data_IF_108472280127
#
_entry.id   IF_108472280127
#
_cell.length_a   1.000
_cell.length_b   1.000
_cell.length_c   1.000
_cell.angle_alpha   90.00
_cell.angle_beta   90.00
_cell.angle_gamma   90.00
#
_symmetry.space_group_name_H-M   'P 1'
#
loop_
_entity.id
_entity.type
_entity.pdbx_description
1 polymer ?
#
# COMPACT_ATOMS: atom_id res chain seq x y z
N UNK A 1 2.55 -8.47 25.84
CA UNK A 1 1.83 -7.25 24.84
C UNK A 1 0.80 -6.83 25.13
N UNK A 2 0.32 -6.36 26.10
CA UNK A 2 -1.39 -5.31 26.57
C UNK A 2 -0.39 -4.21 27.20
N UNK A 3 -1.53 -3.20 26.17
CA UNK A 3 -1.18 -1.59 26.96
C UNK A 3 -1.66 -1.13 28.27
N UNK A 4 -0.59 0.23 28.44
CA UNK A 4 -1.56 1.10 29.43
C UNK A 4 -0.79 2.48 29.04
N UNK A 5 -1.60 3.46 28.56
CA UNK A 5 -1.82 4.70 28.41
C UNK A 5 -1.52 5.69 29.99
N UNK A 6 -0.50 6.64 29.82
CA UNK A 6 -0.73 7.38 30.48
C UNK A 6 -0.47 8.87 30.31
N UNK A 7 -1.92 9.11 29.60
CA UNK A 7 -1.86 10.80 29.24
C UNK A 7 -1.49 11.74 31.00
N UNK A 8 -0.38 12.40 30.69
CA UNK A 8 0.08 13.74 31.65
C UNK A 8 0.05 15.21 31.03
N UNK A 9 -1.32 15.34 31.29
CA UNK A 9 -1.41 16.94 30.73
C UNK A 9 -0.18 17.80 31.87
N UNK A 10 0.59 18.18 31.16
CA UNK A 10 1.45 19.20 32.16
C UNK A 10 0.93 20.61 31.70
N UNK A 11 0.19 21.67 32.49
CA UNK A 11 -0.48 22.64 32.51
C UNK A 11 1.03 23.87 32.34
N UNK A 12 1.71 24.31 31.75
CA UNK A 12 2.66 25.09 31.60
C UNK A 12 1.81 26.52 32.63
N UNK A 13 1.47 26.87 33.99
CA UNK A 13 1.32 27.58 34.60
C UNK A 13 2.62 28.89 34.82
N UNK A 14 2.44 29.79 33.87
CA UNK A 14 3.64 30.81 34.05
C UNK A 14 3.57 31.45 35.77
N UNK A 15 4.41 31.05 36.29
CA UNK A 15 4.47 31.85 37.73
C UNK A 15 5.59 32.89 37.47
N UNK A 16 5.63 33.71 36.30
CA UNK A 16 6.32 35.44 37.03
C UNK A 16 5.84 36.15 37.54
N UNK A 17 6.01 36.56 38.61
CA UNK A 17 6.59 37.38 39.56
C UNK A 17 6.15 37.09 41.34
N UNK A 18 6.94 36.59 41.93
CA UNK A 18 7.56 36.23 43.08
C UNK A 18 7.98 37.58 43.90
N UNK A 19 7.21 38.47 44.58
CA UNK A 19 7.88 39.18 45.51
C UNK A 19 9.45 39.26 46.05
N UNK A 20 9.82 40.25 46.17
CA UNK A 20 11.41 39.89 46.91
C UNK A 20 11.11 40.20 48.52
N UNK A 21 10.28 40.33 48.69
CA UNK A 21 9.80 40.05 50.11
C UNK A 21 9.74 38.94 50.83
N UNK A 22 8.88 38.07 49.82
CA UNK A 22 8.68 36.71 49.69
C UNK A 22 10.26 35.29 49.33
N UNK A 23 11.00 36.24 49.10
CA UNK A 23 12.29 35.39 49.11
C UNK A 23 13.11 35.18 51.19
N UNK A 24 12.73 36.50 51.85
CA UNK A 24 13.52 36.82 52.73
C UNK A 24 13.10 35.83 53.94
N UNK A 25 11.68 35.54 53.99
CA UNK A 25 11.13 34.27 55.15
C UNK A 25 11.45 33.34 54.42
N UNK A 26 11.52 32.74 53.37
CA UNK A 26 11.60 31.28 52.87
C UNK A 26 13.01 31.19 53.01
N UNK A 27 13.97 31.60 53.59
CA UNK A 27 15.31 31.33 53.72
C UNK A 27 15.88 30.87 55.24
N UNK A 28 15.22 31.10 56.06
CA UNK A 28 15.31 30.83 57.62
C UNK A 28 14.71 29.21 57.90
N UNK A 29 13.85 28.74 56.73
CA UNK A 29 13.67 27.44 56.85
C UNK A 29 14.16 26.33 56.14
N UNK A 30 14.79 26.39 55.26
CA UNK A 30 15.42 26.00 54.38
C UNK A 30 16.52 25.38 54.45
N UNK A 31 16.59 23.79 54.15
CA UNK A 31 17.92 22.77 54.22
C UNK A 31 19.14 23.37 53.28
N UNK A 32 19.90 23.26 53.96
CA UNK A 32 21.73 23.22 53.09
C UNK A 32 21.28 22.87 51.64
N UNK A 33 21.21 21.56 51.56
CA UNK A 33 20.71 20.81 50.06
C UNK A 33 19.41 21.90 49.08
N UNK A 34 18.78 22.36 49.55
CA UNK A 34 17.66 23.09 49.12
C UNK A 34 18.44 24.39 48.91
N UNK A 35 18.83 25.23 49.58
CA UNK A 35 19.93 26.10 49.38
C UNK A 35 20.54 26.20 48.27
N UNK A 36 22.08 25.08 48.21
CA UNK A 36 22.40 24.55 46.91
C UNK A 36 21.71 24.54 45.24
N UNK A 37 20.22 24.17 45.58
CA UNK A 37 19.43 23.86 44.40
C UNK A 37 18.83 25.58 43.97
N UNK A 38 18.69 25.91 45.31
CA UNK A 38 18.23 27.75 44.67
C UNK A 38 19.41 28.32 44.20
N UNK A 39 20.80 28.12 44.74
CA UNK A 39 21.70 28.66 44.32
C UNK A 39 21.87 28.54 43.13
N UNK A 40 22.07 27.22 42.57
CA UNK A 40 22.51 27.08 40.99
C UNK A 40 21.01 27.12 40.28
N UNK A 41 19.78 27.51 40.09
CA UNK A 41 18.52 27.66 39.75
C UNK A 41 19.01 28.66 39.54
N UNK A 42 19.17 29.82 40.63
CA UNK A 42 19.74 31.41 40.19
C UNK A 42 20.45 31.42 39.31
N UNK A 43 21.32 30.94 39.59
CA UNK A 43 23.03 30.79 38.74
C UNK A 43 22.46 30.25 36.92
N UNK A 44 21.39 29.73 37.11
CA UNK A 44 20.96 29.20 35.91
C UNK A 44 19.93 30.26 35.36
N UNK A 45 19.30 30.63 36.13
CA UNK A 45 18.18 32.01 35.38
C UNK A 45 18.74 33.42 35.50
N UNK A 46 20.40 33.65 35.89
CA UNK A 46 21.04 34.73 35.43
C UNK A 46 21.99 34.09 33.74
N UNK A 47 21.97 32.75 34.44
CA UNK A 47 22.93 32.82 32.68
C UNK A 47 21.39 32.71 31.49
N UNK A 48 20.60 32.25 31.72
CA UNK A 48 19.06 32.59 31.09
C UNK A 48 18.94 34.01 30.48
N UNK A 49 18.92 34.41 31.39
CA UNK A 49 18.98 36.34 31.07
C UNK A 49 20.08 36.84 30.40
N UNK A 50 20.74 36.36 30.95
CA UNK A 50 21.90 37.54 30.10
C UNK A 50 22.30 36.55 28.81
N UNK A 51 21.45 35.40 28.19
CA UNK A 51 21.62 35.41 27.57
C UNK A 51 20.63 35.68 26.05
N UNK A 52 19.47 35.67 27.14
CA UNK A 52 18.34 36.70 26.62
C UNK A 52 18.31 38.01 25.83
N UNK A 53 19.50 38.99 26.42
CA UNK A 53 19.38 40.41 26.88
C UNK A 53 20.49 40.01 25.79
N UNK A 54 21.44 39.00 25.78
CA UNK A 54 22.55 39.18 24.60
C UNK A 54 21.60 39.44 22.86
N UNK A 55 21.08 37.84 23.24
CA UNK A 55 20.39 37.89 21.33
C UNK A 55 19.04 39.58 21.55
N UNK A 56 18.65 40.25 22.18
CA UNK A 56 18.01 41.03 21.98
C UNK A 56 18.90 42.38 21.66
N UNK A 57 19.77 42.11 22.16
CA UNK A 57 21.19 43.38 22.17
C UNK A 57 21.46 43.65 20.42
N UNK A 58 22.15 42.35 20.36
CA UNK A 58 22.53 41.76 18.70
C UNK A 58 21.34 41.93 18.02
N UNK A 59 19.93 41.61 17.92
CA UNK A 59 18.73 42.01 17.29
C UNK A 59 18.77 43.30 16.87
N UNK A 60 18.42 43.99 18.15
CA UNK A 60 18.24 45.35 17.95
C UNK A 60 19.52 45.92 17.57
N UNK A 61 20.75 45.75 17.66
CA UNK A 61 21.66 46.29 16.49
C UNK A 61 21.49 46.12 15.33
N UNK A 62 20.71 44.62 15.19
CA UNK A 62 21.22 44.74 13.74
C UNK A 62 20.04 45.61 12.91
N UNK A 63 18.66 45.45 13.34
CA UNK A 63 17.35 46.13 12.81
C UNK A 63 17.42 47.74 13.39
N UNK A 64 18.21 48.49 14.01
CA UNK A 64 18.26 49.60 14.34
C UNK A 64 19.13 50.04 15.58
N UNK A 65 20.41 50.31 15.42
CA UNK A 65 21.08 50.50 16.05
C UNK A 65 21.14 51.93 17.21
N UNK A 66 19.85 52.96 16.44
CA UNK A 66 19.87 53.65 17.50
C UNK A 66 18.88 53.72 18.80
N UNK A 67 18.40 52.04 18.57
CA UNK A 67 17.19 51.84 20.20
C UNK A 67 18.15 51.31 21.03
N UNK A 68 19.53 51.39 21.05
CA UNK A 68 20.31 50.98 21.75
C UNK A 68 20.50 52.36 22.90
N UNK A 69 20.56 53.68 22.50
CA UNK A 69 20.72 54.81 22.90
C UNK A 69 19.83 54.99 23.75
N UNK A 70 20.39 55.43 25.42
CA UNK A 70 19.97 55.52 26.51
C UNK A 70 19.59 54.17 28.00
N UNK A 71 19.99 53.08 27.24
CA UNK A 71 19.96 51.80 27.86
C UNK A 71 20.45 51.99 29.16
N UNK A 72 22.11 52.58 28.59
CA UNK A 72 23.09 52.87 29.93
C UNK A 72 22.41 53.52 30.93
N UNK A 73 21.75 54.59 30.96
CA UNK A 73 21.45 55.52 31.53
C UNK A 73 20.45 55.06 32.19
N UNK A 74 19.27 54.28 31.76
CA UNK A 74 18.41 53.82 32.33
C UNK A 74 18.92 52.48 32.96
N UNK A 75 20.18 51.65 32.76
CA UNK A 75 20.09 50.78 34.09
C UNK A 75 20.89 51.49 35.03
N UNK A 76 21.95 52.69 34.80
CA UNK A 76 22.17 53.35 35.49
C UNK A 76 21.58 54.22 36.45
N UNK A 77 19.92 54.45 36.26
CA UNK A 77 19.14 54.56 36.94
C UNK A 77 18.36 53.77 37.69
N UNK A 78 18.34 52.61 37.16
CA UNK A 78 17.86 51.36 37.72
C UNK A 78 18.75 50.65 39.57
N UNK A 79 20.05 50.76 38.47
CA UNK A 79 20.98 50.63 40.41
C UNK A 79 21.09 51.73 40.90
N UNK A 80 21.18 52.68 40.96
CA UNK A 80 20.79 53.92 41.90
C UNK A 80 19.26 53.35 42.74
N UNK A 81 18.33 53.16 41.67
CA UNK A 81 16.78 52.36 42.49
C UNK A 81 17.05 51.57 43.30
N UNK A 82 17.88 50.40 42.72
CA UNK A 82 18.14 48.87 44.02
C UNK A 82 18.93 49.38 44.92
N UNK A 83 19.89 50.09 44.83
CA UNK A 83 20.64 50.36 46.20
C UNK A 83 19.86 51.26 46.66
N UNK A 84 19.57 52.19 46.46
CA UNK A 84 18.48 52.69 47.82
C UNK A 84 17.11 51.95 48.29
N UNK A 85 17.03 51.50 47.80
CA UNK A 85 15.73 50.31 48.10
C UNK A 85 16.25 48.91 49.38
N UNK A 86 17.62 48.83 49.38
CA UNK A 86 17.83 47.90 50.62
C UNK A 86 17.97 48.69 52.16
N UNK A 87 17.27 50.28 51.90
CA UNK A 87 17.65 51.22 53.35
C UNK A 87 15.97 51.81 53.12
N UNK A 88 15.36 51.02 53.98
CA UNK A 88 14.24 51.82 55.03
C UNK A 88 13.08 50.96 55.59
N UNK A 89 13.47 50.59 56.75
CA UNK A 89 13.10 50.47 57.31
C UNK A 89 12.21 51.36 58.50
N UNK A 90 11.23 51.71 58.59
CA UNK A 90 10.55 52.79 59.47
C UNK A 90 9.00 53.66 58.91
N UNK A 91 7.74 53.32 59.19
CA UNK A 91 6.73 54.48 59.92
C UNK A 91 6.80 55.62 59.21
N UNK A 92 5.78 55.58 58.41
CA UNK A 92 4.83 57.25 58.83
C UNK A 92 3.57 56.87 58.57
N UNK A 93 2.67 57.80 59.50
CA UNK A 93 1.38 58.06 59.60
C UNK A 93 0.67 58.99 58.77
N UNK A 94 -0.77 58.13 58.49
CA UNK A 94 -1.66 59.07 58.51
C UNK A 94 -1.54 60.77 57.83
N UNK A 95 -2.50 61.52 56.85
CA UNK A 95 -3.38 62.67 56.80
C UNK A 95 -3.52 63.04 55.48
N UNK A 96 -4.66 62.70 54.77
CA UNK A 96 -5.34 63.54 54.86
C UNK A 96 -5.53 65.03 53.83
N UNK A 97 -6.29 64.65 52.37
CA UNK A 97 -6.44 65.55 51.95
C UNK A 97 -5.88 67.18 51.36
N UNK A 98 -5.85 67.63 49.80
CA UNK A 98 -6.97 68.16 49.29
C UNK A 98 -6.51 68.88 47.92
N UNK A 99 -7.31 69.11 46.83
CA UNK A 99 -7.40 69.26 46.22
C UNK A 99 -6.60 71.06 45.27
N UNK A 100 -6.68 71.54 44.06
CA UNK A 100 -6.58 72.34 43.01
C UNK A 100 -5.35 72.45 42.40
N UNK A 101 -5.29 73.72 41.29
CA UNK A 101 -5.61 73.41 40.16
C UNK A 101 -4.95 74.63 39.49
N UNK A 102 -4.87 74.83 37.92
CA UNK A 102 -4.59 75.72 36.76
C UNK A 102 -3.24 75.11 36.11
N UNK A 103 -2.92 75.15 34.78
CA UNK A 103 -3.08 75.98 34.04
C UNK A 103 -1.66 76.65 33.10
N UNK A 104 -1.06 76.43 32.51
CA UNK A 104 -2.00 76.96 31.03
C UNK A 104 -1.14 76.98 29.76
N UNK A 105 -1.48 77.17 28.76
CA UNK A 105 -0.87 77.59 27.39
C UNK A 105 0.28 77.04 26.38
N UNK A 106 0.65 77.11 25.23
CA UNK A 106 -0.29 77.58 24.46
C UNK A 106 0.55 76.75 23.04
N UNK A 107 0.28 76.61 22.08
CA UNK A 107 0.01 75.93 20.53
C UNK A 107 -0.05 77.47 19.85
N UNK A 108 0.77 77.65 18.41
CA UNK A 108 0.19 76.60 17.26
C UNK A 108 0.68 76.57 16.46
N UNK A 109 0.73 75.34 15.00
CA UNK A 109 0.15 75.70 14.24
C UNK A 109 1.10 75.54 12.77
N UNK A 110 0.85 74.73 12.07
CA UNK A 110 0.09 74.96 10.26
C UNK A 110 0.53 73.42 9.79
N UNK A 111 -0.24 72.75 9.39
CA UNK A 111 -0.97 72.74 8.11
C UNK A 111 -0.87 72.30 6.95
N UNK A 112 -1.07 71.59 5.65
CA UNK A 112 -2.29 70.72 5.46
C UNK A 112 -2.01 70.19 4.25
N UNK A 113 -2.64 69.24 3.33
CA UNK A 113 -2.89 68.72 2.29
C UNK A 113 -3.02 67.23 2.25
N UNK A 114 -4.41 66.29 2.02
CA UNK A 114 -4.35 64.94 1.47
C UNK A 114 -4.37 65.26 0.09
N UNK A 115 -4.87 64.18 -0.74
CA UNK A 115 -5.02 62.42 -0.56
C UNK A 115 -4.19 61.55 -1.87
N UNK A 116 -4.64 60.67 -1.99
CA UNK A 116 -5.70 59.42 -2.60
C UNK A 116 -5.23 58.31 -2.84
N UNK A 117 -5.63 57.13 -2.97
CA UNK A 117 -6.24 56.00 -3.31
C UNK A 117 -5.52 54.80 -4.13
N UNK A 118 -5.13 54.01 -3.56
CA UNK A 118 -5.16 52.72 -4.65
C UNK A 118 -3.88 52.22 -4.74
N UNK A 119 -3.31 50.81 -3.72
CA UNK A 119 -2.71 49.71 -4.53
C UNK A 119 -2.61 48.26 -3.34
N UNK A 120 -2.78 47.14 -4.12
CA UNK A 120 -2.97 46.28 -3.36
C UNK A 120 -1.51 45.00 -2.69
N UNK A 121 -1.79 44.80 -1.75
CA UNK A 121 -0.46 43.59 -1.56
C UNK A 121 0.77 44.38 -0.62
N UNK A 122 0.94 44.12 0.98
CA UNK A 122 1.23 42.66 1.82
C UNK A 122 0.89 42.75 3.49
N UNK A 123 0.44 42.50 4.28
CA UNK A 123 0.55 42.76 5.90
C UNK A 123 1.26 43.27 6.64
N UNK A 124 1.71 44.41 6.30
CA UNK A 124 2.71 44.76 7.03
C UNK A 124 2.17 45.35 8.99
N UNK A 125 2.63 44.31 9.62
CA UNK A 125 2.14 44.75 11.48
C UNK A 125 2.90 46.11 11.79
N UNK A 126 2.43 46.80 10.83
CA UNK A 126 2.90 48.51 12.07
C UNK A 126 2.47 48.13 13.34
N UNK A 127 3.76 48.39 13.96
CA UNK A 127 3.63 48.41 15.52
C UNK A 127 3.52 49.88 16.23
N UNK A 128 2.28 50.17 16.10
CA UNK A 128 2.02 51.42 16.80
C UNK A 128 2.92 51.44 18.06
N UNK A 129 4.06 51.88 18.12
CA UNK A 129 4.61 52.94 19.39
C UNK A 129 4.15 54.13 19.54
N UNK A 130 3.15 54.29 20.43
CA UNK A 130 2.55 55.07 21.12
C UNK A 130 2.17 54.86 22.41
N UNK A 131 3.43 55.04 23.46
CA UNK A 131 2.51 54.49 25.05
C UNK A 131 4.01 54.87 25.93
N UNK A 132 3.56 55.70 26.50
CA UNK A 132 4.59 55.96 27.81
C UNK A 132 5.11 54.81 28.43
N UNK A 133 6.64 54.70 28.38
CA UNK A 133 6.93 53.88 29.78
C UNK A 133 6.76 54.78 31.09
N UNK A 134 5.71 54.05 31.56
CA UNK A 134 5.67 54.15 32.92
C UNK A 134 5.27 52.66 33.83
N UNK A 135 6.13 52.44 34.50
CA UNK A 135 6.19 51.47 35.53
C UNK A 135 5.93 49.14 34.97
N UNK A 136 7.23 49.44 35.12
CA UNK A 136 7.73 47.70 35.20
C UNK A 136 7.17 46.62 33.92
N UNK A 137 5.85 47.11 33.56
CA UNK A 137 6.18 46.12 32.46
C UNK A 137 5.40 47.03 30.97
N UNK A 138 7.03 46.74 30.64
CA UNK A 138 6.92 47.28 28.99
C UNK A 138 5.95 46.41 28.12
N UNK A 139 5.97 46.47 26.53
CA UNK A 139 5.18 45.76 26.63
C UNK A 139 5.80 44.59 26.33
N UNK A 140 5.02 43.13 26.68
CA UNK A 140 5.49 41.49 26.96
C UNK A 140 5.39 41.13 25.74
N UNK A 141 6.91 41.10 25.06
CA UNK A 141 7.23 39.90 23.92
C UNK A 141 6.38 38.58 24.34
N UNK A 142 5.71 38.29 22.79
CA UNK A 142 4.66 37.09 23.53
C UNK A 142 6.24 35.91 23.58
N UNK A 143 5.48 34.85 24.13
CA UNK A 143 6.88 34.13 24.10
C UNK A 143 6.92 33.10 22.30
N UNK A 144 6.00 33.15 21.69
CA UNK A 144 6.09 32.75 20.37
C UNK A 144 7.18 34.13 19.52
N UNK A 145 7.04 35.01 19.72
CA UNK A 145 7.95 35.96 18.73
C UNK A 145 9.19 36.05 19.99
N UNK A 146 9.87 35.40 21.21
CA UNK A 146 11.06 35.55 21.33
C UNK A 146 11.37 33.96 21.18
N UNK A 147 10.71 33.25 20.88
CA UNK A 147 11.27 32.04 19.87
C UNK A 147 11.59 31.50 18.63
N UNK A 148 10.86 32.65 17.72
CA UNK A 148 10.94 33.17 16.61
C UNK A 148 12.60 33.62 16.22
N UNK A 149 12.68 35.08 17.64
CA UNK A 149 13.80 35.79 17.55
C UNK A 149 14.91 35.08 18.18
N UNK A 150 14.52 34.00 18.98
CA UNK A 150 15.76 33.12 19.37
C UNK A 150 16.43 31.84 18.27
N UNK A 151 15.48 31.32 17.35
CA UNK A 151 15.68 30.70 16.10
C UNK A 151 16.08 31.78 14.84
N UNK A 152 15.91 32.94 14.92
CA UNK A 152 16.32 33.57 13.65
C UNK A 152 18.23 34.07 14.11
N UNK A 153 18.43 33.94 15.57
CA UNK A 153 19.29 34.45 16.19
C UNK A 153 20.64 33.18 15.47
N UNK A 154 19.86 32.08 15.88
CA UNK A 154 20.83 31.05 16.35
C UNK A 154 21.05 30.90 14.94
N UNK A 155 20.59 30.66 13.50
CA UNK A 155 20.29 30.74 12.30
C UNK A 155 21.63 31.55 11.73
N UNK A 156 21.25 32.54 12.04
CA UNK A 156 22.66 33.34 11.71
C UNK A 156 23.96 33.46 12.27
N UNK A 157 24.09 33.00 13.92
CA UNK A 157 24.78 32.45 14.54
C UNK A 157 25.63 31.23 13.49
N UNK A 158 25.11 30.22 13.14
CA UNK A 158 25.26 28.84 12.68
C UNK A 158 25.95 29.55 11.23
N UNK A 159 25.58 30.63 10.54
CA UNK A 159 25.70 30.49 9.20
C UNK A 159 27.25 31.74 9.48
N UNK A 160 27.07 32.39 10.37
CA UNK A 160 28.35 33.14 10.62
C UNK A 160 29.77 32.49 10.79
N UNK A 161 29.19 31.11 11.64
CA UNK A 161 30.47 29.98 12.21
C UNK A 161 30.64 29.16 10.97
N UNK A 162 29.83 28.97 9.92
CA UNK A 162 29.88 28.53 8.72
C UNK A 162 31.04 29.16 7.82
N UNK A 163 30.21 30.77 7.87
CA UNK A 163 31.44 31.21 7.02
C UNK A 163 32.58 31.91 7.79
N UNK A 164 33.12 31.89 9.18
CA UNK A 164 34.48 31.73 9.48
C UNK A 164 35.05 30.52 9.46
N UNK A 165 34.28 29.08 9.65
CA UNK A 165 35.24 28.05 9.48
C UNK A 165 35.81 28.08 7.83
N UNK A 166 35.13 28.42 7.21
CA UNK A 166 35.37 28.38 5.50
C UNK A 166 36.59 29.52 5.32
N UNK A 167 36.40 30.37 5.72
CA UNK A 167 37.47 31.82 6.16
C UNK A 167 38.70 31.02 6.52
N UNK A 168 38.79 30.21 7.77
CA UNK A 168 39.48 29.54 8.46
C UNK A 168 40.47 28.44 7.74
N UNK A 169 39.98 27.59 7.09
CA UNK A 169 39.79 26.95 5.88
C UNK A 169 40.74 27.11 4.88
N UNK A 170 40.79 28.57 4.03
CA UNK A 170 41.13 29.11 3.16
C UNK A 170 42.52 29.12 3.40
N UNK A 171 42.47 29.85 4.71
CA UNK A 171 43.59 30.77 5.66
C UNK A 171 44.55 29.47 5.83
N UNK A 172 44.30 28.71 6.03
CA UNK A 172 44.80 27.04 6.90
C UNK A 172 45.51 26.58 5.25
N UNK A 173 44.66 26.66 4.51
CA UNK A 173 45.17 26.00 2.81
C UNK A 173 46.64 26.88 2.51
N UNK A 174 46.04 28.37 2.60
CA UNK A 174 47.35 28.86 2.31
C UNK A 174 48.42 28.89 2.91
N UNK A 175 48.40 29.20 3.80
CA UNK A 175 49.71 29.00 4.90
C UNK A 175 50.35 27.66 4.60
N UNK A 176 49.69 26.59 4.58
CA UNK A 176 50.10 25.45 4.32
C UNK A 176 50.80 25.25 3.27
N UNK A 177 50.32 25.67 1.93
CA UNK A 177 50.94 26.02 0.79
C UNK A 177 52.12 26.60 0.97
N UNK A 178 52.00 28.21 1.29
CA UNK A 178 53.26 28.45 1.38
C UNK A 178 54.48 27.96 2.43
N UNK A 179 53.87 27.41 3.48
CA UNK A 179 54.90 26.92 4.18
C UNK A 179 56.15 25.62 2.62
N UNK A 180 55.18 24.77 2.49
CA UNK A 180 55.38 24.00 1.34
C UNK A 180 56.42 24.52 0.28
N UNK A 181 55.88 25.86 0.07
CA UNK A 181 56.62 26.40 -1.47
C UNK A 181 57.71 26.99 -0.65
N UNK A 182 57.98 27.58 0.55
CA UNK A 182 59.26 27.99 1.26
C UNK A 182 60.56 26.61 1.64
N UNK A 183 59.84 25.59 1.87
CA UNK A 183 60.70 24.40 1.95
C UNK A 183 61.18 23.87 0.54
N UNK A 184 60.19 23.70 -0.39
CA UNK A 184 61.36 23.47 -1.24
C UNK A 184 62.10 24.40 -2.24
N UNK A 185 61.87 25.74 -1.78
CA UNK A 185 62.51 27.05 -2.31
C UNK A 185 63.79 27.20 -1.49
N UNK A 186 63.49 26.88 0.33
CA UNK A 186 65.60 26.68 0.80
C UNK A 186 66.04 25.57 -0.01
N UNK A 187 65.49 24.34 0.05
CA UNK A 187 65.74 23.31 -0.47
C UNK A 187 66.67 23.25 -2.41
N UNK A 188 66.14 24.03 -3.06
CA UNK A 188 66.36 24.75 -4.41
C UNK A 188 67.60 25.41 -4.17
N UNK A 189 67.62 26.80 -3.10
CA UNK A 189 68.78 27.34 -2.95
C UNK A 189 70.13 26.89 -2.25
N UNK A 190 69.55 25.15 -1.26
CA UNK A 190 70.57 24.43 -0.64
C UNK A 190 71.43 23.76 -1.98
N UNK A 191 70.81 23.35 -2.79
CA UNK A 191 71.22 22.67 -4.00
C UNK A 191 71.94 23.33 -5.02
N UNK A 192 71.56 24.57 -5.22
CA UNK A 192 72.01 25.40 -5.93
C UNK A 192 73.29 26.02 -5.55
N UNK A 193 73.47 26.11 -4.32
CA UNK A 193 74.92 26.57 -3.27
C UNK A 193 75.93 25.53 -3.40
N UNK A 194 75.24 23.92 -3.17
CA UNK A 194 76.08 23.18 -2.92
C UNK A 194 76.86 22.64 -4.61
N UNK A 195 75.89 23.15 -6.01
CA UNK A 195 76.20 22.37 -7.00
C UNK A 195 77.45 24.46 -7.49
N UNK A 196 77.09 25.19 -6.99
CA UNK A 196 77.68 26.29 -7.59
C UNK A 196 78.98 25.95 -6.13
N UNK A 197 79.16 25.84 -5.39
CA UNK A 197 80.41 25.31 -4.49
C UNK A 197 81.26 24.01 -5.25
N UNK A 198 80.84 23.46 -5.62
CA UNK A 198 81.23 21.87 -6.50
C UNK A 198 81.86 22.76 -7.54
N UNK A 199 81.02 22.72 -8.86
CA UNK A 199 81.31 23.49 -9.89
C UNK A 199 82.37 24.22 -10.43
N UNK A 200 82.24 25.79 -9.71
CA UNK A 200 82.83 27.17 -9.74
C UNK A 200 84.05 26.91 -9.05
N UNK A 201 83.54 26.98 -7.92
CA UNK A 201 84.78 27.44 -6.25
C UNK A 201 85.58 26.20 -6.45
N UNK A 202 85.23 24.96 -6.74
CA UNK A 202 86.35 23.65 -6.32
C UNK A 202 86.61 23.07 -7.64
N UNK A 203 85.93 22.36 -8.73
CA UNK A 203 86.35 22.10 -10.22
C UNK A 203 86.68 23.58 -10.89
N UNK A 204 86.46 24.45 -11.14
CA UNK A 204 86.32 25.76 -11.42
C UNK A 204 87.66 26.70 -11.22
N UNK A 205 88.49 26.09 -10.11
CA UNK A 205 89.87 26.63 -9.24
C UNK A 205 90.78 26.33 -10.22
N UNK A 206 91.17 27.66 -11.06
CA UNK A 206 92.57 27.08 -12.32
C UNK A 206 93.93 27.78 -10.88
N UNK A 207 94.39 26.33 -10.70
CA UNK A 207 95.46 26.17 -10.09
C UNK A 207 96.75 26.74 -10.23
N UNK A 208 96.69 27.25 -11.19
CA UNK A 208 98.08 27.83 -12.24
C UNK A 208 98.14 29.57 -11.98
N UNK A 209 96.37 29.76 -12.43
CA UNK A 209 96.07 31.39 -11.78
C UNK A 209 95.79 31.71 -11.13
N UNK A 210 95.38 31.01 -10.32
CA UNK A 210 95.02 31.25 -8.97
C UNK A 210 94.08 31.87 -8.91
N UNK A 211 93.35 31.75 -9.72
CA UNK A 211 91.72 32.68 -9.89
C UNK A 211 90.66 31.34 -10.86
N UNK A 212 89.36 32.08 -11.04
CA UNK A 212 88.37 31.08 -11.38
C UNK A 212 88.38 31.66 -12.71
N UNK A 213 88.19 31.01 -14.09
CA UNK A 213 88.43 31.13 -15.15
C UNK A 213 86.57 32.14 -16.01
N UNK A 214 86.62 33.21 -16.07
CA UNK A 214 85.38 33.23 -16.39
C UNK A 214 84.49 32.83 -17.63
N UNK A 215 84.63 31.40 -18.27
CA UNK A 215 84.19 30.93 -19.05
C UNK A 215 83.28 30.24 -18.79
N UNK A 216 84.22 29.24 -17.18
CA UNK A 216 83.45 28.26 -16.14
C UNK A 216 82.00 28.67 -15.49
N UNK A 217 82.16 30.21 -14.40
CA UNK A 217 80.94 31.26 -14.73
C UNK A 217 80.17 31.00 -15.42
N UNK A 218 80.26 31.31 -17.32
CA UNK A 218 79.39 31.54 -18.23
C UNK A 218 78.98 30.72 -18.24
N UNK A 219 79.64 29.48 -18.23
CA UNK A 219 79.05 28.09 -18.40
C UNK A 219 78.11 27.74 -17.65
N UNK A 220 78.20 27.81 -16.01
CA UNK A 220 77.43 27.82 -15.05
C UNK A 220 76.85 28.92 -15.16
N UNK A 221 76.22 29.66 -15.29
CA UNK A 221 74.85 30.76 -15.65
C UNK A 221 74.05 30.15 -16.87
N UNK A 222 74.85 29.88 -18.16
CA UNK A 222 73.93 29.06 -19.26
C UNK A 222 73.53 28.07 -18.78
N UNK A 223 74.01 26.93 -18.24
CA UNK A 223 73.07 25.73 -17.52
C UNK A 223 72.16 25.97 -16.64
N UNK A 224 72.60 27.07 -15.73
CA UNK A 224 70.82 27.60 -15.12
C UNK A 224 70.09 27.93 -15.47
N UNK A 225 70.29 28.92 -16.58
CA UNK A 225 69.01 29.52 -17.03
C UNK A 225 68.37 28.40 -17.78
N UNK A 226 69.04 27.31 -18.41
CA UNK A 226 69.06 26.66 -19.54
C UNK A 226 67.74 25.03 -17.86
N UNK A 227 68.36 24.90 -16.94
CA UNK A 227 67.44 24.06 -15.76
C UNK A 227 66.11 25.33 -15.53
N UNK A 228 66.07 26.66 -15.26
CA UNK A 228 65.23 27.22 -15.41
C UNK A 228 64.33 27.33 -16.23
N UNK A 229 64.51 27.22 -17.46
CA UNK A 229 63.33 27.33 -18.50
C UNK A 229 62.70 25.93 -18.75
N UNK A 230 63.54 25.03 -18.22
CA UNK A 230 62.87 23.35 -18.25
C UNK A 230 62.20 23.12 -17.23
N UNK A 231 62.25 23.86 -16.13
CA UNK A 231 61.60 24.29 -14.99
C UNK A 231 60.47 24.99 -15.17
N UNK A 232 60.10 26.16 -15.74
CA UNK A 232 59.54 26.55 -16.37
C UNK A 232 58.31 26.21 -17.22
N UNK A 233 58.61 25.45 -18.32
CA UNK A 233 57.91 24.68 -18.90
C UNK A 233 57.43 23.27 -18.67
N UNK A 234 57.77 22.45 -17.37
CA UNK A 234 57.29 21.43 -16.90
C UNK A 234 56.04 21.94 -15.90
N UNK A 235 56.52 23.68 -15.19
CA UNK A 235 55.27 24.01 -14.11
C UNK A 235 53.85 24.45 -15.05
N UNK A 236 54.79 25.25 -16.50
CA UNK A 236 53.26 25.33 -17.00
C UNK A 236 52.33 23.82 -17.81
N UNK A 237 53.09 23.41 -18.16
CA UNK A 237 52.33 21.72 -18.34
C UNK A 237 51.71 21.88 -17.30
N UNK A 238 52.04 21.58 -16.46
CA UNK A 238 51.58 20.87 -14.70
C UNK A 238 50.03 22.04 -14.52
N UNK A 239 50.31 23.59 -15.04
CA UNK A 239 49.30 23.95 -14.25
C UNK A 239 48.21 24.18 -15.35
N UNK A 240 48.17 23.52 -16.93
CA UNK A 240 47.38 23.55 -18.23
C UNK A 240 46.80 21.85 -17.72
N UNK A 241 47.50 20.75 -16.58
CA UNK A 241 46.79 19.87 -16.62
C UNK A 241 46.14 19.86 -15.29
N UNK A 242 46.20 20.80 -14.62
CA UNK A 242 45.66 21.35 -13.50
C UNK A 242 44.49 21.87 -13.37
N UNK A 243 44.69 23.17 -14.59
CA UNK A 243 43.49 23.68 -15.29
C UNK A 243 42.01 22.63 -15.91
N UNK A 244 42.73 21.90 -16.48
CA UNK A 244 41.69 21.06 -17.34
C UNK A 244 40.90 19.98 -16.20
N UNK A 245 41.53 19.37 -14.88
CA UNK A 245 40.82 18.52 -14.21
C UNK A 245 40.17 19.36 -12.91
N UNK A 246 40.24 20.52 -12.77
CA UNK A 246 39.63 21.14 -12.09
C UNK A 246 38.86 21.71 -12.95
N UNK A 247 38.43 22.12 -14.20
CA UNK A 247 36.96 22.31 -15.28
C UNK A 247 36.40 21.22 -15.08
N UNK A 248 36.93 19.72 -15.73
CA UNK A 248 36.43 19.05 -15.17
C UNK A 248 35.23 18.26 -14.20
N UNK A 249 36.61 18.60 -12.92
CA UNK A 249 35.58 18.48 -11.77
C UNK A 249 34.46 19.09 -11.23
N UNK A 250 34.67 21.03 -11.67
CA UNK A 250 33.83 21.93 -11.61
C UNK A 250 32.48 21.84 -12.56
N UNK A 251 32.44 21.00 -13.57
CA UNK A 251 31.48 20.20 -14.53
C UNK A 251 30.89 19.00 -13.67
N UNK A 252 31.40 18.17 -12.96
CA UNK A 252 31.10 17.13 -11.95
C UNK A 252 30.04 17.71 -10.91
N UNK A 253 30.95 18.58 -10.28
CA UNK A 253 29.97 19.10 -9.30
C UNK A 253 28.67 19.89 -9.95
N UNK A 254 28.54 20.72 -11.40
CA UNK A 254 27.20 21.10 -11.38
C UNK A 254 26.03 20.27 -12.21
N UNK A 255 26.54 19.13 -12.45
CA UNK A 255 25.90 17.86 -12.91
C UNK A 255 25.36 17.29 -11.51
N UNK A 256 26.30 17.03 -10.80
CA UNK A 256 25.70 16.49 -9.76
C UNK A 256 24.83 17.32 -8.84
N UNK A 257 24.89 18.86 -9.00
CA UNK A 257 24.33 19.75 -8.13
C UNK A 257 22.45 19.83 -9.10
N UNK A 258 22.39 19.75 -10.44
CA UNK A 258 21.02 19.74 -11.23
C UNK A 258 20.32 18.34 -11.20
N UNK A 259 21.40 17.17 -11.11
CA UNK A 259 20.81 15.92 -10.45
C UNK A 259 20.12 15.84 -8.85
N UNK A 260 20.86 16.34 -7.99
CA UNK A 260 20.68 16.51 -6.79
C UNK A 260 19.50 17.33 -6.30
N UNK A 261 19.26 18.68 -7.25
CA UNK A 261 17.73 19.33 -8.18
C UNK A 261 16.71 18.52 -8.28
N UNK A 262 17.15 18.15 -9.16
CA UNK A 262 16.03 17.32 -9.89
C UNK A 262 15.48 15.57 -8.86
N UNK A 263 16.33 14.90 -8.01
CA UNK A 263 15.90 14.22 -6.84
C UNK A 263 15.78 14.61 -5.92
N UNK A 264 14.83 15.87 -5.06
CA UNK A 264 14.56 15.69 -4.01
C UNK A 264 14.10 14.53 -2.81
N UNK A 265 14.51 14.37 -1.84
CA UNK A 265 14.46 13.38 -0.95
C UNK A 265 12.76 13.25 -0.61
N UNK A 266 12.20 13.98 -0.84
CA UNK A 266 10.49 13.77 -0.58
C UNK A 266 9.99 13.54 -2.34
N UNK A 267 10.62 13.35 -3.08
CA UNK A 267 10.24 12.49 -4.31
C UNK A 267 11.03 11.18 -4.11
N UNK A 268 11.48 10.06 -3.58
CA UNK A 268 11.82 9.20 -3.19
C UNK A 268 10.63 8.77 -1.91
N UNK A 269 10.38 9.45 -1.16
CA UNK A 269 9.43 9.36 -0.18
C UNK A 269 7.81 9.06 -1.03
N UNK A 270 7.80 9.90 -1.78
CA UNK A 270 6.56 10.07 -3.38
C UNK A 270 6.10 8.67 -3.71
N UNK A 271 7.45 8.41 -4.61
CA UNK A 271 8.18 6.72 -4.93
C UNK A 271 7.79 5.65 -4.11
N UNK A 272 7.83 5.76 -3.32
CA UNK A 272 7.71 4.79 -1.71
C UNK A 272 6.65 4.20 -1.48
N UNK A 273 5.81 6.13 -1.34
CA UNK A 273 4.03 5.83 -1.48
C UNK A 273 3.93 5.13 -2.04
N UNK A 274 3.90 5.84 -3.17
CA UNK A 274 2.60 5.19 -4.70
C UNK A 274 3.39 3.91 -4.62
N UNK A 275 4.54 3.07 -4.51
CA UNK A 275 5.06 1.67 -4.90
C UNK A 275 3.85 0.93 -3.69
N UNK A 276 3.75 1.23 -2.37
CA UNK A 276 3.25 0.80 -0.98
C UNK A 276 1.34 0.79 -1.56
N UNK A 277 1.11 1.80 -2.35
CA UNK A 277 -0.25 2.00 -2.46
C UNK A 277 -0.52 1.21 -3.94
N UNK A 278 0.41 0.82 -4.43
CA UNK A 278 0.47 -0.48 -5.94
C UNK A 278 0.55 -1.59 -4.91
N UNK A 279 1.39 -1.78 -4.56
CA UNK A 279 1.41 -3.38 -3.87
C UNK A 279 0.33 -3.71 -2.80
N UNK A 280 -0.53 -2.60 -2.44
CA UNK A 280 -1.90 -2.65 -1.52
C UNK A 280 -2.92 -3.45 -2.65
N UNK A 281 -2.74 -2.32 -3.26
CA UNK A 281 -3.98 -2.56 -4.97
C UNK A 281 -3.65 -4.14 -5.60
N UNK A 282 -2.73 -4.73 -5.80
CA UNK A 282 -1.97 -5.73 -5.76
C UNK A 282 -2.78 -6.66 -5.23
N UNK A 283 -2.60 -6.55 -3.92
CA UNK A 283 -3.10 -7.45 -2.93
C UNK A 283 -4.35 -7.99 -2.72
N UNK A 284 -5.29 -6.65 -2.91
CA UNK A 284 -6.66 -6.96 -2.84
C UNK A 284 -7.35 -7.00 -3.93
N UNK A 285 -6.79 -7.05 -5.18
CA UNK A 285 -6.95 -7.97 -6.76
C UNK A 285 -6.63 -9.04 -6.48
N UNK A 286 -5.18 -10.11 -5.70
CA UNK A 286 -5.57 -11.22 -5.58
C UNK A 286 -6.24 -11.86 -5.21
N UNK A 287 -6.43 -11.08 -4.24
CA UNK A 287 -7.45 -11.42 -2.93
C UNK A 287 -8.95 -11.60 -3.48
N UNK A 288 -9.44 -10.60 -4.46
CA UNK A 288 -10.52 -10.81 -5.61
C UNK A 288 -10.16 -12.00 -6.37
N UNK A 289 -9.28 -12.09 -7.36
CA UNK A 289 -9.18 -13.35 -7.75
C UNK A 289 -9.28 -14.41 -6.87
N UNK A 290 -8.52 -14.90 -6.18
CA UNK A 290 -8.91 -16.07 -5.18
C UNK A 290 -10.09 -16.44 -4.91
N UNK A 291 -11.28 -15.86 -4.45
CA UNK A 291 -12.90 -15.72 -4.20
C UNK A 291 -13.33 -16.05 -5.71
N UNK A 292 -12.71 -15.00 -6.75
CA UNK A 292 -13.14 -15.38 -8.08
C UNK A 292 -13.07 -17.41 -8.12
N UNK A 293 -12.06 -17.41 -8.62
CA UNK A 293 -11.30 -18.99 -8.51
C UNK A 293 -12.39 -19.80 -7.60
N UNK A 294 -12.14 -19.46 -6.39
CA UNK A 294 -13.09 -20.27 -5.51
C UNK A 294 -14.48 -20.90 -6.39
N UNK A 295 -14.81 -19.58 -6.26
CA UNK A 295 -16.75 -19.79 -7.18
C UNK A 295 -16.46 -20.35 -8.28
N UNK A 296 -15.88 -20.16 -9.03
CA UNK A 296 -15.38 -20.84 -10.27
C UNK A 296 -15.59 -22.23 -10.28
N UNK A 297 -14.70 -22.59 -9.36
CA UNK A 297 -14.19 -24.11 -8.55
C UNK A 297 -15.54 -24.98 -8.52
N UNK A 298 -16.33 -24.25 -7.80
CA UNK A 298 -17.83 -24.33 -7.03
C UNK A 298 -19.04 -24.80 -7.90
N UNK A 299 -18.97 -23.77 -8.79
CA UNK A 299 -19.79 -23.64 -10.02
C UNK A 299 -19.45 -24.89 -11.03
N UNK A 300 -18.20 -24.82 -11.02
CA UNK A 300 -17.66 -26.03 -11.77
C UNK A 300 -17.65 -27.90 -11.46
N UNK A 301 -17.87 -28.10 -10.11
CA UNK A 301 -18.02 -28.79 -9.03
C UNK A 301 -19.61 -29.31 -9.59
N UNK A 302 -20.26 -27.98 -8.95
CA UNK A 302 -21.89 -27.96 -9.21
C UNK A 302 -22.28 -28.40 -10.42
N UNK A 303 -21.98 -27.95 -11.59
CA UNK A 303 -22.42 -28.33 -13.16
C UNK A 303 -21.92 -29.71 -13.45
N UNK A 304 -20.52 -30.69 -13.00
CA UNK A 304 -20.42 -31.76 -12.98
C UNK A 304 -21.12 -32.46 -12.17
N UNK A 305 -21.83 -32.24 -10.97
CA UNK A 305 -22.82 -33.17 -10.42
C UNK A 305 -23.64 -33.39 -10.78
N UNK A 306 -24.65 -31.79 -11.74
CA UNK A 306 -25.91 -32.04 -12.50
C UNK A 306 -25.18 -32.67 -13.88
N UNK A 307 -24.58 -32.66 -14.22
CA UNK A 307 -24.30 -33.82 -15.68
C UNK A 307 -24.05 -34.87 -15.43
N UNK A 308 -23.65 -35.22 -14.65
CA UNK A 308 -23.60 -36.88 -13.59
C UNK A 308 -25.30 -37.34 -13.55
N UNK A 309 -25.90 -36.51 -12.76
CA UNK A 309 -27.17 -37.18 -12.65
C UNK A 309 -28.13 -37.34 -13.55
N UNK A 310 -27.80 -35.57 -14.97
CA UNK A 310 -28.81 -35.88 -16.13
C UNK A 310 -28.27 -37.10 -16.52
N UNK A 311 -27.00 -37.62 -16.96
CA UNK A 311 -26.71 -38.90 -17.43
C UNK A 311 -27.18 -39.94 -16.85
N UNK A 312 -27.33 -40.23 -15.70
CA UNK A 312 -28.23 -40.99 -14.86
C UNK A 312 -29.50 -41.69 -15.33
N UNK A 313 -30.18 -40.43 -15.44
CA UNK A 313 -31.82 -39.37 -16.20
C UNK A 313 -31.77 -40.36 -17.15
N UNK A 314 -30.71 -39.98 -18.34
CA UNK A 314 -31.00 -40.54 -19.58
C UNK A 314 -30.41 -41.53 -19.61
N UNK A 315 -29.46 -42.75 -19.30
CA UNK A 315 -29.66 -43.96 -19.57
C UNK A 315 -31.04 -44.62 -18.64
N UNK A 316 -31.32 -44.22 -17.30
CA UNK A 316 -33.24 -44.09 -17.28
C UNK A 316 -33.89 -44.60 -18.52
N UNK A 317 -34.23 -43.30 -18.59
CA UNK A 317 -35.02 -42.94 -19.85
C UNK A 317 -34.76 -44.26 -21.32
N UNK A 318 -33.55 -43.75 -21.38
CA UNK A 318 -33.62 -45.10 -22.34
C UNK A 318 -33.72 -46.70 -22.45
N UNK A 319 -33.66 -46.69 -21.07
CA UNK A 319 -33.87 -48.37 -20.90
C UNK A 319 -35.65 -48.31 -20.73
N UNK A 320 -36.21 -47.17 -20.32
CA UNK A 320 -37.48 -47.32 -20.13
C UNK A 320 -38.32 -47.65 -21.93
N UNK A 321 -37.35 -46.39 -22.93
CA UNK A 321 -37.88 -46.57 -24.17
C UNK A 321 -37.67 -47.52 -24.65
N UNK A 322 -36.39 -48.78 -24.10
CA UNK A 322 -36.04 -50.34 -24.98
C UNK A 322 -37.45 -50.91 -24.32
N UNK A 323 -37.51 -50.91 -22.53
CA UNK A 323 -38.97 -51.46 -22.18
C UNK A 323 -39.74 -51.36 -23.07
N UNK A 324 -40.62 -49.82 -22.98
CA UNK A 324 -41.66 -49.63 -24.33
C UNK A 324 -42.10 -50.54 -25.20
N UNK A 325 -40.78 -50.52 -26.09
CA UNK A 325 -40.46 -50.91 -27.41
C UNK A 325 -40.45 -52.30 -27.12
N UNK A 326 -40.08 -53.05 -26.38
CA UNK A 326 -40.42 -54.50 -25.71
C UNK A 326 -42.05 -55.13 -25.64
N UNK A 327 -42.68 -53.86 -24.88
CA UNK A 327 -44.06 -53.88 -24.52
C UNK A 327 -44.39 -54.29 -25.61
N UNK A 328 -44.58 -52.82 -26.26
CA UNK A 328 -44.93 -52.42 -27.78
C UNK A 328 -45.02 -54.08 -28.63
N UNK A 329 -44.20 -54.44 -29.04
CA UNK A 329 -44.11 -55.71 -29.62
C UNK A 329 -44.79 -56.78 -29.14
N UNK A 330 -45.10 -56.68 -27.52
CA UNK A 330 -45.29 -57.81 -27.21
C UNK A 330 -47.11 -57.70 -27.21
N UNK A 331 -47.29 -56.35 -26.86
CA UNK A 331 -48.63 -56.09 -26.94
C UNK A 331 -49.26 -56.41 -28.73
N UNK A 332 -48.25 -55.87 -29.65
CA UNK A 332 -48.98 -56.10 -31.55
C UNK A 332 -48.55 -57.58 -31.52
N UNK A 333 -48.27 -59.03 -30.92
CA UNK A 333 -47.59 -60.03 -30.69
C UNK A 333 -49.53 -61.08 -30.35
N UNK A 334 -49.53 -60.17 -29.03
CA UNK A 334 -51.06 -60.52 -28.59
C UNK A 334 -52.28 -60.18 -29.26
N UNK A 335 -52.25 -58.81 -29.26
CA UNK A 335 -53.21 -58.13 -30.97
C UNK A 335 -53.19 -59.74 -31.88
N UNK A 336 -52.55 -59.66 -32.43
CA UNK A 336 -52.64 -60.79 -33.70
C UNK A 336 -52.80 -61.84 -33.07
N UNK A 337 -52.65 -62.51 -31.65
CA UNK A 337 -53.14 -63.89 -31.34
C UNK A 337 -54.70 -63.90 -30.57
N UNK A 338 -54.91 -62.25 -30.74
CA UNK A 338 -56.41 -62.49 -30.58
C UNK A 338 -57.04 -62.18 -31.48
N UNK A 339 -56.69 -61.31 -32.67
CA UNK A 339 -57.61 -61.27 -33.87
C UNK A 339 -57.56 -63.03 -34.48
N UNK A 340 -56.84 -63.87 -34.41
CA UNK A 340 -56.71 -64.66 -34.84
C UNK A 340 -57.82 -65.60 -34.14
N UNK A 341 -57.63 -65.44 -32.55
CA UNK A 341 -58.33 -65.86 -31.38
C UNK A 341 -60.00 -65.43 -31.63
N UNK A 342 -60.13 -64.36 -32.34
CA UNK A 342 -61.64 -63.96 -32.40
C UNK A 342 -61.90 -64.75 -33.84
N UNK A 343 -61.18 -64.62 -34.43
CA UNK A 343 -61.95 -65.42 -36.05
C UNK A 343 -62.54 -66.56 -35.90
N UNK A 344 -61.48 -67.64 -35.22
CA UNK A 344 -61.96 -68.26 -34.91
C UNK A 344 -63.13 -68.77 -33.52
N UNK A 345 -63.53 -68.01 -32.47
CA UNK A 345 -64.71 -68.07 -31.98
C UNK A 345 -65.91 -67.97 -33.03
N UNK A 346 -65.49 -66.45 -33.60
CA UNK A 346 -66.86 -66.55 -34.69
C UNK A 346 -67.14 -67.55 -35.39
N UNK A 347 -65.93 -68.11 -36.22
CA UNK A 347 -66.23 -69.49 -37.14
C UNK A 347 -66.91 -70.79 -36.12
N UNK A 348 -66.89 -70.31 -34.89
CA UNK A 348 -67.24 -71.38 -33.97
C UNK A 348 -68.38 -70.89 -33.51
N UNK A 349 -69.13 -69.69 -33.13
CA UNK A 349 -70.27 -69.55 -33.00
C UNK A 349 -71.10 -69.75 -33.99
N UNK A 350 -70.78 -69.45 -35.68
CA UNK A 350 -71.51 -69.62 -36.84
C UNK A 350 -71.76 -71.24 -37.17
N UNK A 351 -70.76 -72.17 -36.90
CA UNK A 351 -71.15 -73.03 -36.60
C UNK A 351 -72.19 -73.66 -35.70
N UNK A 352 -71.81 -73.58 -34.38
CA UNK A 352 -73.18 -73.45 -33.21
C UNK A 352 -74.30 -73.33 -33.48
N UNK A 353 -74.41 -71.98 -34.04
CA UNK A 353 -75.87 -70.97 -34.69
C UNK A 353 -76.10 -72.42 -35.72
N UNK A 354 -75.70 -73.07 -36.67
CA UNK A 354 -75.85 -73.88 -37.81
C UNK A 354 -76.64 -74.82 -37.17
N UNK A 355 -75.73 -75.75 -35.82
CA UNK A 355 -76.10 -76.67 -34.89
C UNK A 355 -77.77 -76.56 -34.35
N UNK A 356 -77.67 -75.23 -33.59
CA UNK A 356 -78.83 -74.46 -33.09
C UNK A 356 -80.11 -74.84 -34.17
N UNK A 357 -79.83 -74.11 -35.19
CA UNK A 357 -80.84 -73.97 -36.58
C UNK A 357 -81.16 -75.65 -36.98
N UNK A 358 -79.98 -76.56 -37.11
CA UNK A 358 -80.49 -77.78 -37.46
C UNK A 358 -81.06 -78.53 -36.38
N UNK A 359 -80.90 -77.95 -34.88
CA UNK A 359 -82.13 -78.80 -33.54
C UNK A 359 -83.46 -78.34 -34.00
N UNK A 360 -83.44 -76.54 -34.18
CA UNK A 360 -84.83 -76.16 -34.10
C UNK A 360 -85.74 -76.87 -35.38
N UNK A 361 -84.67 -77.29 -36.60
CA UNK A 361 -85.59 -77.73 -37.89
C UNK A 361 -85.88 -79.44 -37.64
N UNK A 362 -85.40 -80.00 -36.57
CA UNK A 362 -85.38 -81.13 -36.07
C UNK A 362 -86.44 -81.69 -35.42
N UNK A 363 -87.45 -81.40 -36.23
CA UNK A 363 -88.58 -82.07 -35.42
C UNK A 363 -88.42 -83.47 -35.18
N UNK A 364 -88.53 -84.06 -34.06
CA UNK A 364 -88.54 -85.08 -33.86
C UNK A 364 -89.84 -86.22 -34.85
N UNK A 365 -89.39 -87.31 -35.82
CA UNK A 365 -90.68 -88.03 -36.26
C UNK A 365 -91.18 -88.23 -35.17
N UNK A 366 -92.91 -87.99 -35.83
CA UNK A 366 -94.03 -88.60 -34.61
C UNK A 366 -93.88 -90.28 -34.53
N UNK A 367 -94.08 -90.67 -33.45
CA UNK A 367 -94.05 -92.44 -33.44
C UNK A 367 -94.69 -92.87 -33.78
N UNK A 368 -95.76 -92.21 -34.36
CA UNK A 368 -96.94 -93.23 -34.96
C UNK A 368 -96.38 -93.75 -36.59
N UNK A 369 -95.56 -92.31 -36.86
CA UNK A 369 -94.69 -92.37 -38.12
C UNK A 369 -93.59 -94.39 -38.33
N UNK A 370 -92.73 -94.01 -37.18
CA UNK A 370 -92.48 -95.03 -37.35
C UNK A 370 -92.79 -96.04 -36.67
N UNK A 371 -93.47 -96.67 -35.79
CA UNK A 371 -94.72 -97.81 -35.71
C UNK A 371 -95.13 -97.73 -37.22
N UNK A 372 -95.67 -96.69 -38.08
CA UNK A 372 -96.29 -97.38 -39.05
C UNK A 372 -95.36 -98.01 -40.45
N UNK A 373 -94.33 -97.51 -40.65
CA UNK A 373 -92.63 -97.88 -41.36
C UNK A 373 -92.57 -99.08 -40.44
N UNK A 374 -92.63 -99.07 -38.88
CA UNK A 374 -91.97 -100.58 -38.57
C UNK A 374 -93.39 -101.45 -38.73
N UNK A 375 -94.82 -101.17 -38.72
CA UNK A 375 -95.75 -102.37 -38.85
C UNK A 375 -95.35 -103.08 -40.18
N UNK A 376 -95.33 -101.97 -41.19
CA UNK A 376 -94.81 -102.30 -42.79
C UNK A 376 -93.96 -102.92 -43.08
N UNK A 377 -92.38 -102.63 -41.85
CA UNK A 377 -91.74 -103.67 -42.05
C UNK A 377 -91.94 -105.05 -41.70
N UNK A 378 -93.22 -105.35 -40.26
CA UNK A 378 -92.90 -106.28 -39.58
C UNK A 378 -94.58 -107.22 -40.85
N UNK A 379 -94.84 -106.24 -41.55
CA UNK A 379 -95.75 -106.89 -42.62
C UNK A 379 -95.28 -107.64 -43.64
N UNK A 380 -93.97 -106.45 -44.07
CA UNK A 380 -93.31 -107.41 -45.34
C UNK A 380 -92.55 -108.27 -44.43
N UNK A 381 -91.73 -108.35 -43.20
CA UNK A 381 -91.44 -109.65 -42.96
C UNK A 381 -91.73 -110.69 -42.33
N UNK A 382 -92.95 -110.70 -42.57
CA UNK A 382 -94.13 -111.69 -42.42
C UNK A 382 -94.43 -112.28 -43.80
N UNK A 383 -94.27 -111.53 -45.00
CA UNK A 383 -94.80 -112.04 -46.17
C UNK A 383 -93.32 -112.57 -46.82
N UNK A 384 -92.31 -111.86 -46.19
CA UNK A 384 -91.02 -112.87 -46.55
C UNK A 384 -90.91 -114.34 -45.94
N UNK A 385 -91.05 -114.29 -44.43
CA UNK A 385 -91.50 -115.38 -43.76
C UNK A 385 -92.38 -116.32 -44.60
N UNK A 386 -93.49 -115.87 -44.70
CA UNK A 386 -94.45 -117.18 -45.40
C UNK A 386 -93.64 -117.54 -46.92
N UNK A 387 -93.15 -117.04 -47.18
CA UNK A 387 -92.43 -117.64 -48.32
C UNK A 387 -91.07 -117.78 -48.28
N UNK A 388 -90.27 -118.14 -47.58
CA UNK A 388 -89.19 -118.82 -47.09
C UNK A 388 -90.10 -120.18 -46.32
N UNK A 389 -91.02 -120.12 -45.77
CA UNK A 389 -92.24 -121.50 -45.75
C UNK A 389 -92.41 -122.01 -46.58
N UNK A 390 -92.78 -121.47 -47.39
CA UNK A 390 -93.21 -122.01 -49.03
C UNK A 390 -91.96 -122.44 -49.76
N UNK A 391 -90.86 -121.75 -49.35
CA UNK A 391 -89.70 -122.64 -50.22
C UNK A 391 -88.95 -123.68 -49.34
N UNK A 392 -89.24 -123.46 -47.80
CA UNK A 392 -88.62 -124.53 -46.67
C UNK A 392 -89.77 -126.01 -47.53
N UNK A 393 -91.10 -125.70 -47.71
CA UNK A 393 -91.99 -126.85 -47.79
C UNK A 393 -91.49 -127.51 -48.93
N UNK A 394 -91.46 -126.84 -50.29
CA UNK A 394 -90.67 -127.34 -51.25
C UNK A 394 -89.77 -128.15 -50.86
N UNK A 395 -88.72 -127.63 -50.22
CA UNK A 395 -87.60 -128.03 -49.87
C UNK A 395 -87.43 -129.22 -49.22
N UNK A 396 -88.84 -129.37 -48.71
CA UNK A 396 -88.97 -130.55 -47.42
C UNK A 396 -89.47 -131.69 -48.22
N UNK A 397 -90.37 -131.50 -49.40
CA UNK A 397 -90.96 -132.30 -50.41
C UNK A 397 -89.25 -132.87 -51.49
N UNK A 398 -88.80 -131.99 -52.07
CA UNK A 398 -87.59 -132.35 -52.57
C UNK A 398 -86.46 -133.01 -51.59
N UNK A 399 -86.32 -133.19 -50.44
CA UNK A 399 -85.41 -133.64 -49.55
C UNK A 399 -86.19 -134.54 -49.20
N UNK A 400 -87.69 -135.04 -49.45
CA UNK A 400 -88.16 -136.42 -49.24
C UNK A 400 -88.09 -137.17 -50.39
N UNK A 401 -87.89 -136.81 -51.85
CA UNK A 401 -87.08 -137.39 -52.44
C UNK A 401 -85.80 -137.77 -52.45
N UNK A 402 -85.19 -137.05 -51.19
CA UNK A 402 -83.85 -137.80 -51.36
C UNK A 402 -83.46 -138.69 -49.84
N UNK A 403 -84.53 -139.31 -49.14
CA UNK A 403 -84.52 -139.84 -47.79
C UNK A 403 -85.36 -141.07 -47.87
N UNK A 404 -86.12 -141.22 -48.89
CA UNK A 404 -86.94 -142.71 -48.82
C UNK A 404 -86.10 -143.79 -50.35
N UNK A 405 -85.66 -142.95 -51.19
CA UNK A 405 -84.35 -143.93 -52.05
C UNK A 405 -83.07 -143.67 -51.37
N UNK A 406 -83.17 -143.50 -49.87
CA UNK A 406 -81.77 -144.12 -49.00
C UNK A 406 -82.29 -144.85 -47.71
N UNK A 407 -83.98 -145.85 -48.03
CA UNK A 407 -83.94 -146.78 -46.98
C UNK A 407 -84.35 -148.21 -47.69
N UNK A 408 -83.50 -148.19 -48.47
CA UNK A 408 -83.81 -149.63 -49.17
C UNK A 408 -82.34 -150.10 -49.67
N UNK A 409 -81.96 -149.88 -48.24
CA UNK A 409 -80.24 -150.73 -47.79
C UNK A 409 -80.26 -151.45 -46.60
N UNK A 410 -80.93 -151.96 -45.79
CA UNK A 410 -80.44 -152.83 -45.31
C UNK A 410 -81.73 -153.86 -44.68
N UNK A 411 -82.01 -155.36 -44.98
CA UNK A 411 -82.77 -156.29 -44.77
C UNK A 411 -83.87 -155.90 -44.51
#
# INVERSE_FOLDING_TARGET
>A
MSLSQSNVNRSFTSQTSRSVSQITNDVEELTDEELLKQVNDLKHQIRILTLENEIFERTMMRLDPTLLNGIQQALEFASKLQTSSSINVSSFVKSQTSKLFFDSLTSPSRMLVSPSRVSSKRAESSARIGGTVMFGTGPRINVLERSELVSIEMEILVTNLEKMRKKAAKQHALLKAQLEEIEVRVNDIQKANETFNQEVIVEGWDRIAQRIPAEIWIKYMNEWVKIADSKISKLRLRTSTLNTQYSKLKGQIKEKAELRESLRPVDFEKIKIENDECLAIIENKLQQLAELKKMTGDANLTLTIHKKALMEQDKYLTQILDNVKIKQKQTHNLNNETEIIQIQAKSLEERLEGIKKLRMTYEVPDIMDYVCVKAEVTDLKYSVKLLQNRLRLLQIALSSQHKKLISNVFE
#
